data_IF_364721267900
#
_entry.id   IF_364721267900
#
_cell.length_a   1.000
_cell.length_b   1.000
_cell.length_c   1.000
_cell.angle_alpha   90.00
_cell.angle_beta   90.00
_cell.angle_gamma   90.00
#
_symmetry.space_group_name_H-M   'P 1'
#
loop_
_entity.id
_entity.type
_entity.pdbx_description
1 polymer ?
#
# COMPACT_ATOMS: atom_id res chain seq x y z
N UNK A 1 22.40 -2.32 -14.52
CA UNK A 1 21.24 -1.79 -14.31
C UNK A 1 20.93 -3.29 -12.91
N UNK A 2 21.82 -3.55 -12.23
CA UNK A 2 21.02 -4.65 -11.12
C UNK A 2 20.05 -4.91 -10.42
N UNK A 3 19.39 -6.02 -9.96
CA UNK A 3 17.90 -6.06 -9.09
C UNK A 3 18.62 -5.85 -8.02
N UNK A 4 17.58 -5.42 -6.75
CA UNK A 4 17.98 -5.66 -5.78
C UNK A 4 18.81 -6.96 -5.01
N UNK A 5 18.30 -7.67 -5.46
CA UNK A 5 18.97 -9.06 -5.41
C UNK A 5 20.44 -9.30 -5.61
N UNK A 6 21.02 -8.36 -6.73
CA UNK A 6 22.19 -8.20 -7.21
C UNK A 6 23.22 -7.77 -6.11
N UNK A 7 22.94 -6.23 -5.89
CA UNK A 7 23.24 -5.26 -4.72
C UNK A 7 23.37 -5.99 -3.01
N UNK A 8 22.66 -7.19 -3.04
CA UNK A 8 22.77 -7.48 -1.83
C UNK A 8 24.01 -8.81 -1.62
N UNK A 9 24.60 -8.80 -2.66
CA UNK A 9 25.80 -10.04 -2.59
C UNK A 9 25.18 -11.59 -2.01
N UNK A 10 23.78 -11.04 -2.51
CA UNK A 10 23.35 -12.91 -2.25
C UNK A 10 23.07 -13.47 -3.55
N UNK A 11 23.90 -14.43 -4.39
CA UNK A 11 23.95 -14.66 -5.35
C UNK A 11 22.84 -15.91 -5.38
N UNK A 12 22.43 -16.20 -4.60
CA UNK A 12 21.33 -17.56 -4.39
C UNK A 12 19.76 -17.35 -4.40
N UNK A 13 19.75 -16.09 -4.06
CA UNK A 13 18.38 -15.24 -3.96
C UNK A 13 17.89 -15.10 -5.85
N UNK A 14 16.85 -15.87 -5.78
CA UNK A 14 16.38 -16.24 -7.29
C UNK A 14 15.57 -14.94 -7.69
N UNK A 15 16.16 -14.34 -9.17
CA UNK A 15 16.11 -13.07 -9.32
C UNK A 15 14.08 -13.18 -9.83
N UNK A 16 13.55 -11.93 -9.16
CA UNK A 16 12.01 -11.92 -9.14
C UNK A 16 12.02 -10.96 -10.29
N UNK A 17 10.70 -10.57 -10.91
CA UNK A 17 10.76 -9.57 -11.41
C UNK A 17 9.56 -8.77 -10.55
N UNK A 18 9.94 -7.46 -9.80
CA UNK A 18 9.17 -6.74 -9.17
C UNK A 18 7.88 -5.83 -10.24
N UNK A 19 6.81 -6.11 -9.39
CA UNK A 19 5.85 -5.23 -10.54
C UNK A 19 5.09 -4.36 -8.96
N UNK A 20 5.72 -3.61 -8.26
CA UNK A 20 5.41 -2.32 -7.71
C UNK A 20 6.23 -2.69 -6.83
N UNK A 21 6.84 -1.15 -6.25
CA UNK A 21 8.06 -0.88 -5.15
C UNK A 21 7.19 0.11 -4.26
N UNK A 22 6.98 0.49 -2.97
CA UNK A 22 6.86 1.03 -1.93
C UNK A 22 7.64 1.28 -1.18
N UNK A 23 7.98 2.97 -0.90
CA UNK A 23 8.77 3.10 0.25
C UNK A 23 7.69 3.28 1.49
N UNK A 24 8.70 2.27 2.61
CA UNK A 24 7.59 2.00 3.71
C UNK A 24 8.10 2.80 5.28
N UNK A 25 9.66 3.01 4.94
CA UNK A 25 10.29 4.02 5.81
C UNK A 25 11.33 4.87 5.69
N UNK A 26 12.03 5.81 5.86
CA UNK A 26 12.87 6.66 5.89
C UNK A 26 13.69 6.80 6.83
N UNK A 27 15.05 6.37 7.32
CA UNK A 27 15.35 7.05 8.68
C UNK A 27 16.79 7.40 8.10
N UNK A 28 17.33 8.21 9.20
CA UNK A 28 18.64 8.97 8.10
C UNK A 28 19.25 8.55 7.20
N UNK A 29 19.78 7.23 7.29
CA UNK A 29 20.96 6.74 6.01
C UNK A 29 20.36 5.52 5.24
N UNK A 30 19.16 5.27 5.81
CA UNK A 30 18.37 3.71 5.40
C UNK A 30 17.00 4.26 4.75
N UNK A 31 16.55 3.53 3.98
CA UNK A 31 15.09 3.11 3.47
C UNK A 31 14.59 2.01 3.18
N UNK A 32 13.82 1.73 3.90
CA UNK A 32 13.46 0.97 3.86
C UNK A 32 11.93 0.73 2.81
N UNK A 33 12.26 -0.36 1.79
CA UNK A 33 11.44 -0.45 0.42
C UNK A 33 10.56 -2.05 0.16
N UNK A 34 9.62 -1.83 -0.07
CA UNK A 34 8.85 -3.19 0.08
C UNK A 34 8.23 -3.43 -1.52
N UNK A 35 8.53 -4.79 -1.82
CA UNK A 35 8.26 -4.57 -3.13
C UNK A 35 7.83 -6.18 -3.32
N UNK A 36 6.43 -5.68 -4.17
CA UNK A 36 5.74 -7.07 -4.56
C UNK A 36 6.38 -7.89 -5.93
N UNK A 37 6.51 -8.81 -6.42
CA UNK A 37 7.20 -9.75 -7.01
C UNK A 37 5.91 -10.61 -7.85
N UNK A 38 6.43 -10.92 -9.14
CA UNK A 38 5.58 -11.67 -10.15
C UNK A 38 5.91 -13.43 -9.61
N UNK A 39 6.35 -13.48 -8.48
CA UNK A 39 6.40 -14.87 -7.56
C UNK A 39 4.61 -15.14 -6.52
N UNK A 40 4.44 -13.89 -6.51
CA UNK A 40 3.08 -14.27 -5.26
C UNK A 40 3.81 -13.29 -3.65
N UNK A 41 5.09 -13.15 -4.53
CA UNK A 41 6.19 -12.37 -2.82
C UNK A 41 5.48 -10.75 -2.99
N UNK A 42 5.60 -10.73 -1.36
CA UNK A 42 6.05 -9.37 -0.52
C UNK A 42 7.49 -9.60 -0.14
N UNK A 43 8.43 -8.77 -0.42
CA UNK A 43 10.14 -8.52 -0.24
C UNK A 43 10.34 -7.12 0.70
N UNK A 44 10.84 -6.89 1.97
CA UNK A 44 11.45 -5.71 2.18
C UNK A 44 12.71 -5.85 2.28
N UNK A 45 13.43 -4.77 2.18
CA UNK A 45 15.01 -4.21 1.64
C UNK A 45 15.10 -3.48 2.17
N UNK A 46 15.70 -3.06 2.87
CA UNK A 46 16.69 -2.24 3.43
C UNK A 46 17.67 -1.79 2.83
N UNK A 47 17.81 -0.50 2.44
CA UNK A 47 18.79 0.21 1.72
C UNK A 47 19.68 1.02 2.57
N UNK A 48 21.16 1.10 2.31
CA UNK A 48 21.44 1.62 3.18
C UNK A 48 22.72 2.32 2.05
N UNK A 49 22.94 3.49 2.15
CA UNK A 49 23.72 4.11 1.71
C UNK A 49 25.08 4.40 2.29
N UNK A 50 26.30 4.13 2.18
CA UNK A 50 27.41 4.58 2.66
C UNK A 50 27.78 5.83 3.14
N UNK A 51 28.17 6.23 4.35
CA UNK A 51 28.36 7.85 4.82
C UNK A 51 29.29 8.65 3.83
N UNK A 52 30.57 7.94 3.31
CA UNK A 52 31.35 8.59 2.65
C UNK A 52 32.15 8.08 1.21
N UNK A 53 31.87 6.64 0.66
CA UNK A 53 32.28 5.94 0.05
C UNK A 53 32.04 6.27 -1.77
N UNK A 54 31.05 6.56 -1.90
CA UNK A 54 30.60 6.43 -3.68
C UNK A 54 28.79 6.40 -3.30
N UNK A 55 28.60 7.66 -4.07
CA UNK A 55 27.17 7.67 -4.19
C UNK A 55 25.88 6.69 -4.74
N UNK A 56 26.92 6.23 -5.87
CA UNK A 56 26.14 4.96 -6.21
C UNK A 56 26.13 3.61 -5.58
N UNK A 57 27.24 3.87 -4.70
CA UNK A 57 27.05 2.24 -3.98
C UNK A 57 26.37 2.06 -2.52
N UNK A 58 24.62 1.45 -3.06
CA UNK A 58 24.04 1.03 -2.15
C UNK A 58 24.55 -0.73 -1.87
N UNK A 59 24.22 -0.73 -0.31
CA UNK A 59 24.02 -2.04 0.53
C UNK A 59 22.84 -2.20 0.79
N UNK A 60 22.21 -3.49 0.13
CA UNK A 60 20.70 -4.03 0.40
C UNK A 60 20.43 -4.76 1.32
N UNK A 61 20.03 -5.12 2.57
CA UNK A 61 19.85 -6.31 3.30
C UNK A 61 18.09 -6.84 3.27
N UNK A 62 17.99 -7.99 2.76
CA UNK A 62 16.53 -8.18 2.90
C UNK A 62 16.63 -8.57 4.25
N UNK A 63 15.06 -8.36 4.35
CA UNK A 63 14.97 -8.49 6.01
C UNK A 63 13.79 -9.44 6.35
N UNK A 64 12.81 -10.06 5.19
CA UNK A 64 11.51 -10.44 5.49
C UNK A 64 11.08 -10.62 3.85
N UNK A 65 10.54 -12.05 3.70
CA UNK A 65 9.69 -12.05 2.40
C UNK A 65 8.38 -12.65 3.11
N UNK A 66 7.00 -11.95 2.46
CA UNK A 66 5.83 -12.92 2.99
C UNK A 66 4.90 -13.55 1.53
N UNK A 67 5.01 -14.78 1.56
CA UNK A 67 4.80 -15.07 0.33
C UNK A 67 2.95 -15.05 0.41
N UNK A 68 2.76 -14.68 -1.26
CA UNK A 68 0.92 -14.42 -0.75
C UNK A 68 0.36 -15.91 -0.23
N UNK A 69 -0.56 -16.10 0.77
CA UNK A 69 -1.08 -17.54 0.65
C UNK A 69 -2.79 -17.46 0.05
N UNK A 70 -3.26 -18.35 -0.04
CA UNK A 70 -4.81 -18.10 -0.28
C UNK A 70 -5.27 -17.97 0.83
N UNK A 71 -6.35 -16.88 0.69
CA UNK A 71 -6.94 -16.07 2.03
C UNK A 71 -8.63 -16.36 1.50
N UNK A 72 -9.44 -17.10 2.44
CA UNK A 72 -10.90 -17.45 2.49
C UNK A 72 -11.55 -15.97 1.78
N UNK A 73 -12.64 -16.26 0.98
CA UNK A 73 -13.25 -17.58 0.87
C UNK A 73 -12.30 -18.29 -0.34
N UNK A 74 -11.70 -18.13 -0.74
CA UNK A 74 -10.65 -17.93 -2.53
C UNK A 74 -9.64 -18.92 -1.70
N UNK A 75 -9.47 -20.59 -1.77
CA UNK A 75 -8.27 -21.29 -2.08
C UNK A 75 -8.07 -21.44 -3.81
N UNK A 76 -7.31 -20.39 -4.35
CA UNK A 76 -7.34 -20.73 -5.67
C UNK A 76 -5.53 -21.40 -5.75
N UNK A 77 -5.66 -22.31 -6.42
CA UNK A 77 -4.31 -23.41 -6.53
C UNK A 77 -3.39 -22.24 -7.42
N UNK A 78 -3.60 -21.25 -7.94
CA UNK A 78 -2.88 -20.24 -8.25
C UNK A 78 -2.44 -19.25 -7.81
N UNK A 79 -0.84 -18.99 -7.55
CA UNK A 79 -0.37 -17.75 -6.91
C UNK A 79 -0.62 -16.53 -7.43
N UNK A 80 -1.65 -15.86 -7.11
CA UNK A 80 -2.09 -14.75 -8.00
C UNK A 80 -1.05 -13.34 -7.77
N UNK A 81 -0.98 -12.81 -8.72
CA UNK A 81 0.22 -11.78 -8.52
C UNK A 81 -0.39 -10.52 -7.97
N UNK A 82 0.77 -9.98 -7.07
CA UNK A 82 0.98 -9.05 -6.35
C UNK A 82 0.59 -7.47 -7.01
N UNK A 83 0.42 -6.58 -7.53
CA UNK A 83 -0.15 -5.61 -8.59
C UNK A 83 0.47 -4.78 -8.07
N UNK A 84 -0.29 -4.04 -6.55
CA UNK A 84 0.10 -3.01 -6.59
C UNK A 84 0.16 -2.90 -4.83
N UNK A 85 0.25 -1.56 -4.07
CA UNK A 85 0.75 -2.09 -2.90
C UNK A 85 0.85 -0.24 -2.24
N UNK A 86 -0.03 -0.11 -0.74
CA UNK A 86 0.42 1.21 -0.43
C UNK A 86 0.41 0.82 1.26
N UNK A 87 1.35 1.45 1.46
CA UNK A 87 1.35 1.65 3.52
C UNK A 87 0.30 2.51 4.12
N UNK A 88 -0.39 1.71 5.29
CA UNK A 88 -1.35 2.50 5.95
C UNK A 88 -0.24 3.20 6.69
N UNK A 89 -0.29 4.59 7.11
CA UNK A 89 0.45 5.77 8.55
C UNK A 89 0.25 4.64 9.62
N UNK A 90 0.95 4.66 10.35
CA UNK A 90 0.96 4.65 11.91
C UNK A 90 -0.26 5.73 12.22
N UNK A 91 -1.11 4.76 13.15
CA UNK A 91 -1.66 5.71 14.24
C UNK A 91 -0.99 5.80 15.58
N UNK A 92 -0.81 7.45 15.80
CA UNK A 92 0.17 7.67 17.00
C UNK A 92 1.56 6.99 17.38
N UNK A 93 2.58 7.27 18.14
CA UNK A 93 3.77 7.21 18.77
C UNK A 93 4.11 5.87 19.01
N UNK A 94 2.59 5.07 19.24
CA UNK A 94 3.27 3.81 20.15
C UNK A 94 3.17 2.32 19.30
N UNK A 95 2.40 2.71 18.22
CA UNK A 95 2.05 1.37 17.66
C UNK A 95 3.31 1.52 16.81
N UNK A 96 4.15 0.18 16.84
CA UNK A 96 4.93 -0.57 15.88
C UNK A 96 5.04 -1.17 15.05
N UNK A 97 3.30 -1.52 14.70
CA UNK A 97 2.93 -2.44 13.71
C UNK A 97 2.37 -1.29 12.24
N UNK A 98 2.94 -1.60 11.07
CA UNK A 98 2.52 -1.47 9.71
C UNK A 98 1.45 -1.63 9.12
N UNK A 99 0.39 -1.38 8.28
CA UNK A 99 -0.35 -2.13 7.96
C UNK A 99 0.08 -1.79 5.80
N UNK A 100 0.22 -2.91 5.18
CA UNK A 100 0.20 -3.03 3.63
C UNK A 100 -0.64 -3.19 3.00
N UNK A 101 -2.00 -2.51 2.74
CA UNK A 101 -2.58 -2.94 1.50
C UNK A 101 -2.01 -3.28 0.07
N UNK A 102 -2.57 -4.54 -0.35
CA UNK A 102 -2.05 -4.70 -1.83
C UNK A 102 -3.61 -5.18 -2.71
N UNK A 103 -3.37 -4.99 -3.49
CA UNK A 103 -4.31 -4.86 -4.81
C UNK A 103 -3.73 -6.29 -5.88
N UNK A 104 -4.55 -6.67 -5.96
CA UNK A 104 -3.80 -8.37 -6.60
C UNK A 104 -5.22 -8.58 -7.96
N UNK A 105 -4.86 -9.64 -8.48
CA UNK A 105 -4.66 -9.61 -10.49
C UNK A 105 -6.57 -10.50 -10.31
N UNK A 106 -6.43 -11.18 -8.82
CA UNK A 106 -7.53 -12.02 -8.73
C UNK A 106 -9.18 -11.13 -8.45
N UNK A 107 -8.69 -9.66 -8.47
CA UNK A 107 -9.33 -8.78 -7.67
C UNK A 107 -9.81 -8.80 -6.15
N UNK A 108 -9.27 -9.32 -6.01
CA UNK A 108 -8.79 -9.13 -4.05
C UNK A 108 -8.02 -8.09 -3.77
N UNK A 109 -8.51 -7.37 -2.50
CA UNK A 109 -7.67 -6.26 -1.44
C UNK A 109 -7.19 -6.96 -0.60
N UNK A 110 -5.61 -7.40 -0.15
CA UNK A 110 -5.12 -7.96 1.16
C UNK A 110 -4.88 -7.12 1.74
N UNK A 111 -4.77 -7.46 3.24
CA UNK A 111 -3.96 -6.59 4.22
C UNK A 111 -2.81 -7.24 4.95
N UNK A 112 -1.88 -7.06 4.80
CA UNK A 112 -0.60 -7.65 5.63
C UNK A 112 0.50 -6.95 6.97
N UNK A 113 0.18 -7.51 8.02
CA UNK A 113 0.80 -6.76 9.00
C UNK A 113 2.33 -6.63 8.79
N UNK A 114 2.75 -6.02 8.98
CA UNK A 114 4.88 -6.17 9.15
C UNK A 114 5.38 -5.18 10.17
N UNK A 115 6.06 -5.57 10.84
CA UNK A 115 6.68 -4.75 12.01
C UNK A 115 7.38 -3.73 11.44
N UNK A 116 7.82 -2.58 12.19
CA UNK A 116 8.79 -1.35 11.65
C UNK A 116 10.05 -1.76 12.15
N UNK A 117 10.53 -1.09 11.12
CA UNK A 117 11.88 -2.19 10.90
C UNK A 117 13.12 -1.22 11.08
N UNK A 118 12.84 0.27 11.22
CA UNK A 118 13.75 1.63 12.33
C UNK A 118 13.69 1.50 13.53
N UNK A 119 12.71 0.79 14.17
CA UNK A 119 12.95 0.94 16.04
C UNK A 119 14.13 -0.25 16.60
N UNK A 120 15.25 0.03 16.70
CA UNK A 120 16.44 -1.01 17.05
C UNK A 120 16.74 -0.57 18.33
N UNK A 121 15.66 0.48 19.02
CA UNK A 121 15.58 0.28 20.60
C UNK A 121 14.68 -0.27 21.23
N UNK A 122 13.54 -0.93 20.60
CA UNK A 122 12.13 -1.29 21.20
C UNK A 122 12.76 -2.89 21.54
N UNK A 123 13.08 -3.38 22.54
CA UNK A 123 13.02 -4.73 23.35
C UNK A 123 11.78 -5.44 23.34
N UNK A 124 11.12 -5.08 22.09
CA UNK A 124 9.89 -6.06 21.84
C UNK A 124 10.49 -6.82 20.66
N UNK A 125 10.24 -8.31 20.51
CA UNK A 125 10.48 -9.50 19.53
C UNK A 125 10.01 -8.83 18.21
N UNK A 126 10.78 -9.01 16.86
CA UNK A 126 10.44 -8.63 15.62
C UNK A 126 8.86 -9.38 15.30
N UNK A 127 7.95 -8.48 15.28
CA UNK A 127 7.04 -9.41 14.70
C UNK A 127 7.03 -9.90 12.88
N UNK A 128 6.97 -11.10 13.12
CA UNK A 128 6.60 -11.55 11.66
C UNK A 128 5.83 -11.08 10.96
N UNK A 129 6.02 -10.42 9.51
CA UNK A 129 4.91 -10.18 8.57
C UNK A 129 3.70 -11.60 8.23
N UNK A 130 2.76 -10.47 8.51
CA UNK A 130 1.51 -11.79 8.30
C UNK A 130 0.72 -11.42 7.61
N UNK A 131 -0.14 -12.00 6.52
CA UNK A 131 -1.55 -11.43 6.18
C UNK A 131 -2.67 -11.59 6.92
N UNK A 132 -3.64 -10.10 7.95
CA UNK A 132 -4.63 -9.81 8.35
C UNK A 132 -5.80 -9.96 7.49
N UNK A 133 -6.10 -9.45 6.51
CA UNK A 133 -7.33 -9.73 5.75
C UNK A 133 -7.66 -9.90 4.49
N UNK A 134 -8.25 -10.14 3.95
CA UNK A 134 -8.51 -10.78 2.38
C UNK A 134 -10.01 -10.31 2.01
N UNK A 135 -10.41 -9.48 0.87
CA UNK A 135 -11.97 -9.27 0.60
C UNK A 135 -11.44 -9.35 -0.55
N UNK A 136 -13.12 -10.15 -1.42
CA UNK A 136 -12.72 -9.65 -2.90
C UNK A 136 -14.04 -8.91 -3.29
N UNK A 137 -13.80 -7.65 -3.86
CA UNK A 137 -15.31 -6.95 -4.77
C UNK A 137 -14.98 -6.10 -6.26
N UNK A 138 -13.59 -6.33 -6.36
CA UNK A 138 -13.62 -6.49 -8.18
C UNK A 138 -13.55 -7.69 -8.97
N UNK A 139 -14.47 -7.50 -10.01
CA UNK A 139 -14.18 -8.27 -11.05
C UNK A 139 -13.16 -8.36 -11.89
N UNK A 140 -12.11 -8.07 -11.86
CA UNK A 140 -10.96 -7.90 -12.39
C UNK A 140 -9.64 -7.59 -11.59
N UNK A 141 -8.43 -7.54 -12.03
CA UNK A 141 -6.99 -7.02 -11.35
C UNK A 141 -7.15 -5.51 -10.72
N UNK A 142 -6.66 -5.61 -9.36
CA UNK A 142 -6.91 -4.48 -8.87
C UNK A 142 -5.28 -3.67 -9.53
N UNK A 143 -5.35 -2.45 -9.81
CA UNK A 143 -4.21 -1.76 -11.14
C UNK A 143 -4.09 -1.00 -10.20
N UNK A 144 -4.92 -0.12 -9.28
CA UNK A 144 -3.94 1.08 -8.40
C UNK A 144 -5.22 1.17 -7.05
N UNK A 145 -4.08 1.56 -6.07
CA UNK A 145 -4.61 2.08 -5.26
C UNK A 145 -4.05 2.88 -4.19
N UNK A 146 -4.68 4.02 -3.56
CA UNK A 146 -4.65 5.17 -2.81
C UNK A 146 -4.96 5.34 -1.85
N UNK A 147 -4.19 5.18 -0.10
CA UNK A 147 -4.49 5.71 0.71
C UNK A 147 -5.11 7.16 1.13
N UNK A 148 -6.18 6.86 1.55
CA UNK A 148 -7.03 8.42 2.46
C UNK A 148 -5.78 9.36 3.20
N UNK A 149 -5.32 10.58 3.44
CA UNK A 149 -4.93 11.00 4.73
C UNK A 149 -5.69 11.22 5.61
N UNK A 150 -5.33 10.95 7.00
CA UNK A 150 -6.09 10.26 8.16
C UNK A 150 -6.30 11.21 8.61
N UNK A 151 -7.84 11.54 9.20
CA UNK A 151 -8.32 12.51 10.08
C UNK A 151 -8.35 11.91 11.33
N UNK A 152 -7.18 12.14 12.45
CA UNK A 152 -7.06 12.18 14.22
C UNK A 152 -6.99 10.48 14.04
N UNK A 153 -7.00 10.33 15.20
CA UNK A 153 -6.99 8.79 16.14
C UNK A 153 -7.93 8.08 15.53
N UNK A 154 -8.25 7.58 14.75
CA UNK A 154 -9.10 6.66 13.89
C UNK A 154 -8.24 5.43 13.98
N UNK A 155 -8.68 4.55 14.65
CA UNK A 155 -8.59 3.02 14.21
C UNK A 155 -8.97 2.38 13.01
N UNK A 156 -9.95 2.89 12.02
CA UNK A 156 -10.32 2.56 11.29
C UNK A 156 -9.47 3.44 9.62
N UNK A 157 -8.79 2.61 8.88
CA UNK A 157 -8.24 3.46 7.95
C UNK A 157 -8.98 3.26 6.53
N UNK A 158 -9.30 4.46 6.06
CA UNK A 158 -9.77 4.62 4.34
C UNK A 158 -9.11 4.19 3.32
N UNK A 159 -9.10 3.82 2.36
CA UNK A 159 -8.09 3.61 1.22
C UNK A 159 -9.33 3.54 -0.33
N UNK A 160 -8.53 3.86 -1.63
CA UNK A 160 -9.26 3.68 -2.86
C UNK A 160 -8.65 2.30 -3.81
N UNK A 161 -9.11 2.04 -4.15
CA UNK A 161 -8.14 0.65 -5.29
C UNK A 161 -9.57 1.44 -6.83
N UNK A 162 -8.47 1.27 -7.60
CA UNK A 162 -8.66 0.86 -8.52
C UNK A 162 -8.56 -0.31 -9.79
N UNK A 163 -9.53 -1.10 -10.51
CA UNK A 163 -9.55 -1.79 -11.19
C UNK A 163 -9.65 -2.16 -12.60
N UNK A 164 -9.07 -2.76 -13.25
CA UNK A 164 -9.23 -3.10 -14.43
C UNK A 164 -10.81 -3.16 -15.29
N UNK A 165 -11.60 -3.49 -14.73
CA UNK A 165 -13.14 -3.27 -15.08
C UNK A 165 -13.76 -1.72 -15.12
N UNK A 166 -12.77 -0.75 -14.35
CA UNK A 166 -13.10 0.24 -14.72
C UNK A 166 -13.56 0.65 -12.89
N UNK A 167 -13.79 0.06 -12.01
CA UNK A 167 -14.38 0.35 -11.02
C UNK A 167 -13.71 0.61 -9.88
N UNK A 168 -14.16 1.81 -9.09
CA UNK A 168 -13.72 2.23 -7.88
C UNK A 168 -14.35 2.20 -7.10
N UNK A 169 -13.32 1.72 -5.89
CA UNK A 169 -13.81 0.88 -4.48
C UNK A 169 -13.10 1.48 -3.45
N UNK A 170 -14.01 2.17 -2.60
CA UNK A 170 -13.55 2.69 -1.22
C UNK A 170 -13.88 1.80 -0.16
N UNK A 171 -12.96 1.98 0.91
CA UNK A 171 -12.38 0.79 1.58
C UNK A 171 -12.11 1.34 2.99
N UNK A 172 -12.96 0.40 4.24
CA UNK A 172 -12.40 0.55 5.40
C UNK A 172 -11.77 -0.54 5.79
N UNK A 173 -11.13 -0.57 6.78
CA UNK A 173 -9.93 -1.09 7.12
C UNK A 173 -10.22 -0.94 8.56
N UNK A 174 -10.08 -1.56 9.29
CA UNK A 174 -10.44 -1.71 11.30
C UNK A 174 -9.24 -2.33 11.66
N UNK A 175 -8.35 -1.61 12.18
CA UNK A 175 -7.22 -2.46 12.65
C UNK A 175 -7.41 -3.49 13.84
N UNK A 176 -8.18 -2.85 14.72
CA UNK A 176 -8.34 -3.48 15.67
C UNK A 176 -9.38 -4.64 15.46
N UNK A 177 -10.26 -5.02 14.57
CA UNK A 177 -11.29 -6.33 14.14
C UNK A 177 -10.23 -7.17 13.04
N UNK A 178 -9.55 -6.01 12.76
CA UNK A 178 -8.69 -6.95 11.10
C UNK A 178 -9.80 -7.12 9.99
N UNK A 179 -10.79 -6.22 10.37
CA UNK A 179 -12.70 -6.31 9.26
C UNK A 179 -12.00 -5.04 8.02
N UNK A 180 -12.03 -6.03 7.23
CA UNK A 180 -11.69 -5.02 5.67
C UNK A 180 -13.34 -4.80 4.98
N UNK A 181 -13.66 -3.65 5.04
CA UNK A 181 -14.69 -4.05 4.28
C UNK A 181 -15.39 -2.64 3.27
N UNK A 182 -15.78 -2.51 2.02
CA UNK A 182 -15.93 -1.81 0.94
C UNK A 182 -16.90 -1.14 1.31
N UNK A 183 -16.80 0.54 1.89
CA UNK A 183 -17.91 1.08 2.09
C UNK A 183 -18.71 1.76 0.31
N UNK A 184 -17.86 2.01 -0.54
CA UNK A 184 -18.84 2.84 -1.41
C UNK A 184 -18.54 1.95 -2.90
N UNK A 185 -19.18 1.93 -4.21
CA UNK A 185 -18.37 1.79 -4.87
C UNK A 185 -19.00 2.27 -6.22
N UNK A 186 -17.95 3.15 -7.39
CA UNK A 186 -18.85 3.14 -8.54
C UNK A 186 -17.95 2.90 -9.65
N UNK A 187 -18.56 2.64 -10.84
CA UNK A 187 -18.32 2.47 -12.19
C UNK A 187 -17.71 3.53 -12.86
N UNK A 188 -16.55 3.46 -13.55
CA UNK A 188 -16.06 4.95 -14.33
C UNK A 188 -16.17 4.53 -15.46
N UNK A 189 -17.84 4.16 -16.30
CA UNK A 189 -17.86 4.10 -17.65
C UNK A 189 -17.02 5.20 -18.41
N UNK A 190 -16.38 4.95 -19.14
CA UNK A 190 -15.72 5.39 -20.74
C UNK A 190 -13.93 5.95 -20.35
N UNK A 191 -13.51 5.53 -18.95
CA UNK A 191 -12.60 5.36 -18.67
C UNK A 191 -11.16 4.73 -19.47
N UNK A 192 -12.16 3.59 -19.95
CA UNK A 192 -10.76 2.70 -21.35
C UNK A 192 -9.98 2.05 -20.21
N UNK A 193 -8.72 1.65 -20.63
CA UNK A 193 -7.90 0.97 -20.36
C UNK A 193 -7.25 1.55 -18.97
N UNK A 194 -7.92 1.73 -17.61
CA UNK A 194 -7.20 2.59 -16.44
C UNK A 194 -5.70 2.09 -16.22
N UNK A 195 -5.01 3.11 -15.34
CA UNK A 195 -3.93 3.11 -15.01
C UNK A 195 -3.57 4.29 -14.43
N UNK A 196 -3.66 5.32 -13.88
CA UNK A 196 -3.78 6.58 -13.20
C UNK A 196 -4.67 6.50 -12.30
N UNK A 197 -4.26 7.01 -10.86
CA UNK A 197 -4.99 7.43 -9.59
C UNK A 197 -4.43 8.09 -9.09
N UNK A 198 -5.16 9.39 -8.47
CA UNK A 198 -4.31 9.92 -7.52
C UNK A 198 -5.66 10.98 -6.56
N UNK A 199 -4.88 10.87 -5.33
CA UNK A 199 -5.80 11.54 -4.64
C UNK A 199 -5.34 13.21 -3.96
N UNK A 200 -5.86 13.78 -4.05
CA UNK A 200 -6.20 15.23 -3.75
C UNK A 200 -6.39 15.48 -2.27
N UNK A 201 -6.17 16.06 -1.36
CA UNK A 201 -7.39 16.91 -0.72
C UNK A 201 -6.73 18.64 -0.44
N UNK A 202 -7.62 19.29 -0.61
CA UNK A 202 -7.83 20.90 -0.63
C UNK A 202 -8.25 20.95 0.70
N UNK A 203 -7.98 22.28 1.09
CA UNK A 203 -8.76 22.64 2.36
C UNK A 203 -9.63 23.61 1.61
N UNK A 204 -11.26 23.58 2.24
CA UNK A 204 -12.33 24.24 2.18
C UNK A 204 -11.84 26.01 2.22
N UNK A 205 -11.78 27.04 1.61
CA UNK A 205 -11.98 28.24 2.40
C UNK A 205 -13.19 28.76 1.87
N UNK A 206 -14.09 29.02 3.33
CA UNK A 206 -14.93 29.61 3.62
C UNK A 206 -14.99 30.57 3.90
N UNK A 207 -15.69 32.00 3.07
CA UNK A 207 -14.88 33.41 3.95
C UNK A 207 -16.10 33.78 4.71
N UNK A 208 -16.86 32.83 5.42
CA UNK A 208 -17.57 33.00 6.80
C UNK A 208 -16.60 32.60 8.29
N UNK A 209 -16.09 33.46 8.77
CA UNK A 209 -15.48 33.80 10.03
C UNK A 209 -16.21 32.60 10.78
N UNK A 210 -16.27 30.93 11.13
CA UNK A 210 -16.38 30.24 12.47
C UNK A 210 -15.22 29.39 12.56
N UNK A 211 -14.73 29.40 13.63
CA UNK A 211 -13.83 28.71 13.98
C UNK A 211 -14.15 26.86 14.35
N UNK A 212 -13.74 26.48 12.80
CA UNK A 212 -14.19 24.61 13.52
C UNK A 212 -12.87 24.75 12.51
N UNK A 213 -12.09 23.64 13.16
CA UNK A 213 -11.02 22.93 12.38
C UNK A 213 -11.85 22.14 11.54
N UNK A 214 -10.81 22.04 10.51
CA UNK A 214 -11.57 20.52 9.53
C UNK A 214 -12.59 20.19 8.08
N UNK A 215 -12.99 21.29 7.48
CA UNK A 215 -13.67 21.03 5.95
C UNK A 215 -12.48 21.22 4.89
N UNK A 216 -11.88 20.16 4.74
CA UNK A 216 -10.98 19.69 3.61
C UNK A 216 -11.62 18.98 2.46
N UNK A 217 -11.74 18.86 1.52
CA UNK A 217 -12.56 17.95 0.07
C UNK A 217 -11.70 17.63 0.04
N UNK A 218 -11.80 16.22 -0.32
CA UNK A 218 -11.23 15.04 -0.83
C UNK A 218 -11.73 14.77 -2.15
N UNK A 219 -10.52 15.21 -3.46
CA UNK A 219 -10.76 14.36 -4.85
C UNK A 219 -9.95 13.35 -5.57
N UNK A 220 -10.25 12.74 -6.01
CA UNK A 220 -9.73 10.92 -6.86
C UNK A 220 -9.72 11.50 -8.31
N UNK A 221 -8.57 11.51 -8.59
CA UNK A 221 -8.57 11.96 -9.73
C UNK A 221 -7.88 10.35 -10.70
N UNK A 222 -9.17 10.17 -11.62
CA UNK A 222 -8.58 8.76 -12.23
C UNK A 222 -8.00 8.71 -13.88
N UNK A 223 -7.31 8.33 -14.63
CA UNK A 223 -6.79 8.01 -15.57
C UNK A 223 -6.62 6.83 -16.57
N UNK A 224 -7.70 7.10 -18.24
CA UNK A 224 -7.57 5.80 -18.41
C UNK A 224 -7.07 6.22 -20.20
N UNK A 225 -8.14 5.87 -20.82
CA UNK A 225 -8.40 6.50 -22.30
C UNK A 225 -8.78 7.59 -21.85
N UNK A 226 -9.96 7.72 -20.89
CA UNK A 226 -10.51 9.17 -20.46
C UNK A 226 -9.81 9.32 -19.44
N UNK A 227 -10.67 10.31 -18.79
CA UNK A 227 -10.43 10.78 -17.47
C UNK A 227 -11.77 10.77 -16.14
N UNK A 228 -11.22 10.54 -14.95
CA UNK A 228 -12.60 11.05 -13.99
C UNK A 228 -12.11 11.47 -13.20
N UNK A 229 -13.07 12.55 -12.14
CA UNK A 229 -12.23 13.24 -11.31
C UNK A 229 -14.23 13.05 -10.15
N UNK A 230 -13.38 12.73 -8.89
CA UNK A 230 -14.65 12.46 -8.36
C UNK A 230 -14.34 13.09 -6.52
N UNK A 231 -15.39 13.57 -6.34
CA UNK A 231 -15.24 14.73 -5.00
C UNK A 231 -15.48 13.83 -3.78
N UNK A 232 -15.00 13.20 -2.87
CA UNK A 232 -15.03 12.34 -2.13
C UNK A 232 -15.69 13.34 -0.81
N UNK A 233 -16.90 13.62 -0.78
CA UNK A 233 -17.70 14.47 0.17
C UNK A 233 -17.75 13.64 1.60
N UNK A 234 -16.91 14.21 2.84
CA UNK A 234 -17.09 14.26 4.22
C UNK A 234 -18.36 13.59 4.26
N UNK A 235 -18.09 12.13 4.92
CA UNK A 235 -19.20 11.63 6.05
C UNK A 235 -19.16 12.12 7.33
#
# INVERSE_FOLDING_TARGET
>A
MGSLESLSGHPDLPRACYLDLQLTDFHGQTLSVTASTSRGELRCWLLHWPPRVDPDEWVTDLQWVLPVEPIPPYQTITKPALNCLSVLEPVGMADTSRHLIVGVDDGSVRVASVGALCCQNSSSVPHEPRWVASAVHHFATVLRLCTLPTRGDQSERMFVTLSADQRLILWSFNRSTGALTPSHRVMLSGLGDPHGMHIVTVPCVSDQVIKSPEHFRTYILTTGVGSALLELSSM
#
